data_IF_861465244732
#
_entry.id   IF_861465244732
#
_cell.length_a   1.000
_cell.length_b   1.000
_cell.length_c   1.000
_cell.angle_alpha   90.00
_cell.angle_beta   90.00
_cell.angle_gamma   90.00
#
_symmetry.space_group_name_H-M   'P 1'
#
loop_
_entity.id
_entity.type
_entity.pdbx_description
1 polymer ?
#
# COMPACT_ATOMS: atom_id res chain seq x y z
N UNK A 1 14.55 1.96 -21.66
CA UNK A 1 13.05 1.57 -22.03
C UNK A 1 11.91 3.07 -21.67
N UNK A 2 11.19 3.65 -22.19
CA UNK A 2 10.03 4.29 -22.28
C UNK A 2 9.56 3.93 -20.28
N UNK A 3 9.64 5.27 -20.00
CA UNK A 3 8.81 4.70 -18.40
C UNK A 3 7.43 5.29 -19.09
N UNK A 4 6.54 4.20 -18.86
CA UNK A 4 4.93 3.69 -19.23
C UNK A 4 4.29 5.72 -18.58
N UNK A 5 3.53 5.84 -19.49
CA UNK A 5 2.38 7.46 -19.18
C UNK A 5 1.09 6.74 -18.72
N UNK A 6 0.72 7.09 -17.62
CA UNK A 6 -0.46 6.96 -17.01
C UNK A 6 -1.93 8.63 -16.64
N UNK A 7 -3.12 8.40 -17.13
CA UNK A 7 -4.02 9.15 -16.55
C UNK A 7 -4.93 8.99 -15.91
N UNK A 8 -5.98 9.83 -15.62
CA UNK A 8 -6.94 9.78 -14.33
C UNK A 8 -8.22 9.24 -14.62
N UNK A 9 -7.75 8.38 -16.24
CA UNK A 9 -9.04 7.33 -16.58
C UNK A 9 -7.98 5.76 -16.65
N UNK A 10 -7.09 6.05 -16.32
CA UNK A 10 -6.39 4.55 -16.77
C UNK A 10 -6.89 3.88 -15.77
N UNK A 11 -6.87 2.17 -16.31
CA UNK A 11 -7.82 1.44 -15.23
C UNK A 11 -5.99 1.04 -14.60
N UNK A 12 -6.54 0.22 -13.05
CA UNK A 12 -5.33 -1.08 -12.65
C UNK A 12 -4.69 -1.65 -13.62
N UNK A 13 -5.48 -2.70 -14.63
CA UNK A 13 -4.82 -3.34 -15.52
C UNK A 13 -3.75 -2.16 -15.71
N UNK A 14 -4.15 -1.70 -16.82
CA UNK A 14 -3.74 -0.77 -17.32
C UNK A 14 -2.12 -0.53 -16.60
N UNK A 15 -2.24 -0.05 -15.88
CA UNK A 15 -0.90 0.46 -14.59
C UNK A 15 0.02 -0.70 -14.47
N UNK A 16 -0.68 -1.79 -13.66
CA UNK A 16 0.07 -3.08 -13.54
C UNK A 16 0.81 -3.66 -14.83
N UNK A 17 0.45 -3.45 -15.39
CA UNK A 17 0.67 -4.69 -17.34
C UNK A 17 1.76 -3.51 -17.48
N UNK A 18 1.97 -2.03 -17.35
CA UNK A 18 2.77 -0.88 -17.88
C UNK A 18 3.90 -0.98 -17.03
N UNK A 19 4.30 -1.21 -15.74
CA UNK A 19 4.85 -1.81 -14.87
C UNK A 19 4.74 -3.71 -14.76
N UNK A 20 4.84 -4.22 -15.62
CA UNK A 20 4.87 -5.74 -15.51
C UNK A 20 6.66 -6.00 -15.28
N UNK A 21 6.88 -5.54 -16.48
CA UNK A 21 8.83 -5.54 -15.93
C UNK A 21 9.27 -5.54 -14.40
N UNK A 22 9.06 -4.66 -13.64
CA UNK A 22 9.37 -4.36 -12.39
C UNK A 22 8.77 -5.57 -11.76
N UNK A 23 7.29 -6.47 -11.85
CA UNK A 23 6.83 -7.19 -10.87
C UNK A 23 6.84 -8.62 -11.32
N UNK A 24 6.95 -9.10 -12.53
CA UNK A 24 6.42 -10.20 -12.83
C UNK A 24 7.83 -11.35 -12.38
N UNK A 25 7.16 -12.44 -11.88
CA UNK A 25 7.73 -13.19 -10.95
C UNK A 25 8.33 -13.10 -9.43
N UNK A 26 7.81 -11.67 -8.94
CA UNK A 26 7.93 -11.21 -7.80
C UNK A 26 7.01 -11.46 -6.86
N UNK A 27 7.14 -10.83 -5.59
CA UNK A 27 6.18 -11.04 -4.15
C UNK A 27 5.60 -9.36 -4.52
N UNK A 28 4.66 -9.65 -4.74
CA UNK A 28 3.66 -8.21 -3.99
C UNK A 28 3.04 -8.38 -3.02
N UNK A 29 3.48 -7.46 -2.28
CA UNK A 29 2.83 -7.26 -0.55
C UNK A 29 1.71 -6.06 -0.77
N UNK A 30 0.55 -6.33 -0.38
CA UNK A 30 -0.63 -5.15 -0.73
C UNK A 30 -1.59 -5.31 0.76
N UNK A 31 -1.36 -4.23 1.37
CA UNK A 31 -1.85 -3.91 2.53
C UNK A 31 -3.29 -3.04 2.80
N UNK A 32 -4.36 -3.70 3.54
CA UNK A 32 -5.51 -3.16 3.92
C UNK A 32 -6.66 -3.64 2.20
N UNK A 33 -6.08 -4.79 1.91
CA UNK A 33 -6.80 -5.35 0.83
C UNK A 33 -8.45 -6.26 1.17
N UNK A 34 -9.30 -4.94 1.30
CA UNK A 34 -10.84 -5.69 1.88
C UNK A 34 -11.51 -4.80 1.25
N UNK A 35 -11.52 -4.05 0.41
CA UNK A 35 -12.05 -3.26 -0.72
C UNK A 35 -11.31 -2.26 -1.17
N UNK A 36 -11.85 -2.12 -2.70
CA UNK A 36 -11.57 -0.19 -3.79
C UNK A 36 -10.17 -0.81 -4.56
N UNK A 37 -9.51 0.23 -4.35
CA UNK A 37 -7.77 0.01 -5.02
C UNK A 37 -7.30 -1.28 -4.99
N UNK A 38 -7.10 -1.79 -3.57
CA UNK A 38 -6.42 -2.46 -3.21
C UNK A 38 -6.68 -3.45 -3.37
N UNK A 39 -7.89 -3.95 -3.77
CA UNK A 39 -8.73 -5.37 -4.24
C UNK A 39 -8.03 -5.33 -6.01
N UNK A 40 -8.07 -4.51 -6.32
CA UNK A 40 -8.33 -4.37 -7.91
C UNK A 40 -6.92 -4.02 -8.33
N UNK A 41 -5.92 -4.01 -7.60
CA UNK A 41 -4.17 -4.27 -7.61
C UNK A 41 -4.34 -5.21 -7.46
N UNK A 42 -4.29 -6.10 -6.16
CA UNK A 42 -4.36 -7.55 -6.07
C UNK A 42 -4.74 -8.79 -6.92
N UNK A 43 -5.76 -8.21 -8.16
CA UNK A 43 -6.27 -8.87 -8.98
C UNK A 43 -5.54 -8.79 -10.29
N UNK A 44 -5.27 -7.45 -10.66
CA UNK A 44 -4.26 -7.37 -11.57
C UNK A 44 -3.18 -7.83 -11.70
N UNK A 45 -2.44 -7.62 -10.63
CA UNK A 45 -0.75 -8.35 -10.31
C UNK A 45 -1.29 -9.80 -10.23
N UNK A 46 -2.49 -10.60 -9.91
CA UNK A 46 -2.62 -11.77 -9.91
C UNK A 46 -2.42 -12.25 -11.58
N UNK A 47 -2.66 -11.55 -12.52
CA UNK A 47 -2.57 -11.48 -13.85
C UNK A 47 -1.29 -11.41 -14.83
N UNK A 48 -0.55 -11.50 -14.07
CA UNK A 48 1.26 -10.84 -14.71
C UNK A 48 2.25 -11.60 -13.71
N UNK A 49 2.10 -12.77 -13.86
CA UNK A 49 2.96 -14.00 -13.00
C UNK A 49 3.66 -13.07 -11.83
N UNK A 50 2.39 -12.19 -10.81
CA UNK A 50 3.17 -11.74 -9.17
C UNK A 50 2.74 -12.81 -8.76
N UNK A 51 3.49 -13.29 -7.61
CA UNK A 51 2.88 -13.55 -6.78
C UNK A 51 2.38 -12.77 -5.56
N UNK A 52 0.92 -12.80 -5.17
CA UNK A 52 0.27 -11.47 -4.35
C UNK A 52 0.17 -11.96 -2.88
N UNK A 53 0.42 -11.15 -2.13
CA UNK A 53 0.11 -11.47 -0.44
C UNK A 53 -0.85 -9.85 -0.51
N UNK A 54 -1.97 -10.80 0.53
CA UNK A 54 -2.62 -9.82 1.21
C UNK A 54 -2.60 -10.02 2.50
N UNK A 55 -2.45 -8.63 2.92
CA UNK A 55 -2.82 -8.25 4.71
C UNK A 55 -3.86 -7.26 4.53
N UNK A 56 -4.54 -7.71 5.63
CA UNK A 56 -6.03 -6.86 6.41
C UNK A 56 -6.41 -7.62 7.28
N UNK A 57 -6.70 -6.11 8.32
CA UNK A 57 -7.18 -6.34 9.46
C UNK A 57 -8.58 -7.29 9.86
N UNK A 58 -9.48 -7.41 9.20
CA UNK A 58 -10.33 -8.42 9.21
C UNK A 58 -10.47 -9.72 8.65
N UNK A 59 -9.71 -10.21 9.64
CA UNK A 59 -10.04 -12.04 8.94
C UNK A 59 -11.20 -12.51 8.27
N UNK A 60 -12.14 -12.10 8.60
CA UNK A 60 -13.60 -12.46 8.11
C UNK A 60 -13.65 -12.08 6.49
N UNK A 61 -13.06 -10.94 6.50
CA UNK A 61 -13.48 -10.20 4.97
C UNK A 61 -11.80 -10.60 4.43
N UNK A 62 -10.75 -11.42 4.58
CA UNK A 62 -10.47 -12.24 3.75
C UNK A 62 -10.25 -13.58 3.89
N UNK A 63 -11.89 -13.97 3.32
CA UNK A 63 -11.28 -15.29 3.26
C UNK A 63 -10.47 -15.92 2.14
N UNK A 64 -9.52 -16.51 2.18
CA UNK A 64 -8.38 -17.12 1.15
C UNK A 64 -7.42 -15.89 0.84
N UNK A 65 -6.48 -15.77 1.69
CA UNK A 65 -4.98 -15.49 1.38
C UNK A 65 -4.35 -15.40 2.45
N UNK A 66 -3.47 -16.84 2.99
CA UNK A 66 -2.32 -16.56 3.70
C UNK A 66 -1.51 -17.05 3.33
N UNK A 67 0.00 -16.89 3.11
CA UNK A 67 0.94 -17.40 1.77
C UNK A 67 2.37 -16.94 2.98
N UNK A 68 3.39 -17.93 2.89
CA UNK A 68 4.57 -17.59 3.79
C UNK A 68 5.39 -16.55 3.44
N UNK A 69 5.69 -15.71 3.83
CA UNK A 69 6.47 -14.76 3.48
C UNK A 69 8.58 -15.15 3.60
N UNK A 70 8.63 -15.93 2.12
CA UNK A 70 10.30 -16.39 2.40
C UNK A 70 10.83 -14.96 1.56
N UNK A 71 10.60 -14.10 0.67
CA UNK A 71 11.29 -13.41 -0.50
C UNK A 71 10.08 -12.15 -0.65
N UNK A 72 10.46 -10.80 -0.09
CA UNK A 72 9.42 -10.08 -0.89
C UNK A 72 10.61 -9.16 -1.05
N UNK A 73 9.79 -9.32 -2.81
CA UNK A 73 10.49 -8.05 -3.58
C UNK A 73 9.83 -6.93 -3.80
N UNK A 74 8.52 -6.49 -3.47
CA UNK A 74 7.73 -5.40 -3.82
C UNK A 74 6.68 -5.16 -2.77
N UNK A 75 6.77 -4.11 -2.20
CA UNK A 75 5.83 -3.96 -1.39
C UNK A 75 4.46 -2.45 -1.81
N UNK A 76 3.61 -3.07 -1.69
CA UNK A 76 2.71 -1.80 -2.78
C UNK A 76 1.78 -1.62 -1.04
N UNK A 77 2.38 -0.22 -0.04
CA UNK A 77 1.41 -0.06 0.71
C UNK A 77 0.15 0.81 0.21
N UNK A 78 -0.74 -0.06 0.06
CA UNK A 78 -1.94 0.84 -0.06
C UNK A 78 -2.74 1.09 0.52
N UNK A 79 -2.54 2.86 0.91
CA UNK A 79 -3.67 3.89 1.66
C UNK A 79 -4.72 3.56 1.19
N UNK A 80 -5.93 3.25 1.66
CA UNK A 80 -7.49 3.53 0.86
C UNK A 80 -7.82 2.08 0.77
N UNK A 81 -8.41 1.10 2.31
CA UNK A 81 -9.88 0.66 2.62
C UNK A 81 -10.06 1.24 4.08
N UNK A 82 -9.13 1.56 4.68
CA UNK A 82 -8.93 1.99 6.15
C UNK A 82 -8.44 3.30 6.49
N UNK A 83 -7.89 4.00 5.92
CA UNK A 83 -7.66 5.28 6.15
C UNK A 83 -8.74 5.97 6.24
N UNK A 84 -8.64 6.59 7.71
CA UNK A 84 -9.56 7.89 8.20
C UNK A 84 -9.72 8.97 7.40
N UNK A 85 -10.75 9.04 5.98
CA UNK A 85 -10.69 10.01 5.20
C UNK A 85 -11.88 11.11 5.94
N UNK A 86 -11.70 12.72 6.30
CA UNK A 86 -12.79 13.36 6.99
C UNK A 86 -13.53 12.81 7.89
N UNK A 87 -12.88 11.60 8.96
CA UNK A 87 -13.59 11.68 9.97
C UNK A 87 -13.47 12.86 10.80
N UNK A 88 -14.55 12.84 11.92
CA UNK A 88 -14.64 13.50 13.24
C UNK A 88 -13.25 13.83 13.95
N UNK A 89 -12.63 14.87 14.25
CA UNK A 89 -11.23 14.47 15.17
C UNK A 89 -11.74 13.73 15.81
N UNK A 90 -10.21 12.85 16.59
CA UNK A 90 -10.30 11.92 17.54
C UNK A 90 -8.87 11.36 17.50
N UNK A 91 -8.56 10.91 18.75
CA UNK A 91 -7.07 9.93 18.97
C UNK A 91 -7.35 8.77 19.05
N UNK A 92 -6.54 7.82 18.40
CA UNK A 92 -6.62 6.48 19.09
C UNK A 92 -5.68 6.44 20.18
N UNK A 93 -6.98 6.17 21.28
CA UNK A 93 -6.22 5.99 22.66
C UNK A 93 -5.38 6.65 23.31
N UNK A 94 -5.85 7.66 23.03
CA UNK A 94 -5.02 9.51 23.50
C UNK A 94 -4.11 9.58 23.10
N UNK A 95 -3.46 8.87 22.39
CA UNK A 95 -1.80 8.55 22.04
C UNK A 95 -1.80 9.75 20.59
N UNK A 96 -2.32 9.66 19.57
CA UNK A 96 -2.14 10.22 18.10
C UNK A 96 -3.44 10.54 17.78
N UNK A 97 -3.67 11.72 16.65
CA UNK A 97 -4.66 12.12 16.02
C UNK A 97 -4.84 11.00 14.87
N UNK A 98 -6.33 10.06 14.58
CA UNK A 98 -6.43 9.04 13.89
C UNK A 98 -5.94 9.10 12.75
N UNK A 99 -6.12 9.87 12.19
CA UNK A 99 -5.93 9.78 10.47
C UNK A 99 -4.44 9.75 10.14
N UNK A 100 -3.72 10.34 10.93
CA UNK A 100 -1.87 10.84 10.90
C UNK A 100 -1.69 9.51 11.76
N UNK A 101 -2.53 8.74 12.73
CA UNK A 101 -1.95 7.36 12.84
C UNK A 101 -2.19 5.94 12.07
N UNK A 102 -3.30 6.02 11.66
CA UNK A 102 -3.80 5.45 10.14
C UNK A 102 -2.81 5.46 8.85
N UNK A 103 -3.32 6.61 8.44
CA UNK A 103 -2.61 6.72 7.34
C UNK A 103 -0.93 7.23 6.73
N UNK A 104 -0.42 7.49 8.01
CA UNK A 104 0.78 7.91 7.81
C UNK A 104 1.91 6.46 9.40
N UNK A 105 1.61 6.71 10.66
CA UNK A 105 2.49 6.15 11.44
C UNK A 105 2.67 4.96 11.44
N UNK A 106 1.14 4.49 10.86
CA UNK A 106 1.26 2.86 10.66
C UNK A 106 2.24 2.15 9.69
N UNK A 107 2.39 3.05 8.53
CA UNK A 107 3.08 2.52 7.27
C UNK A 107 4.46 2.85 7.47
N UNK A 108 4.61 4.26 7.76
CA UNK A 108 5.89 4.45 8.49
C UNK A 108 6.64 3.28 9.14
N UNK A 109 6.13 3.09 10.15
CA UNK A 109 6.65 1.57 11.29
C UNK A 109 6.66 0.32 10.28
N UNK A 110 5.67 -0.27 9.75
CA UNK A 110 5.90 -1.01 8.94
C UNK A 110 6.55 -1.09 7.99
N UNK A 111 7.09 -0.25 6.93
CA UNK A 111 8.06 -0.08 5.93
C UNK A 111 9.43 0.06 6.78
N UNK A 112 9.49 0.70 7.51
CA UNK A 112 11.31 0.75 8.21
C UNK A 112 11.26 -0.89 9.30
N UNK A 113 10.26 -1.63 9.41
CA UNK A 113 10.49 -3.17 10.08
C UNK A 113 10.61 -3.72 8.65
N UNK A 114 10.34 -3.84 7.72
CA UNK A 114 10.42 -4.58 6.69
C UNK A 114 12.05 -4.06 6.07
N UNK A 115 12.29 -2.78 6.15
CA UNK A 115 13.04 -2.49 5.15
C UNK A 115 14.83 -2.93 5.13
N UNK A 116 15.40 -4.29 6.08
CA UNK A 116 16.09 -5.06 6.44
C UNK A 116 16.33 -5.90 4.94
N UNK A 117 14.66 -6.89 5.35
CA UNK A 117 14.56 -7.45 4.07
C UNK A 117 14.75 -7.03 3.09
N UNK A 118 14.21 -5.92 2.61
CA UNK A 118 13.87 -5.25 1.23
C UNK A 118 15.31 -4.83 0.87
N UNK A 119 16.47 -4.54 1.65
CA UNK A 119 17.24 -4.63 1.56
C UNK A 119 18.68 -5.70 0.82
N UNK A 120 17.82 -6.62 1.60
CA UNK A 120 18.15 -8.05 1.20
C UNK A 120 18.01 -8.78 -0.35
N UNK A 121 17.03 -8.41 -1.02
CA UNK A 121 16.93 -8.31 -2.34
C UNK A 121 17.28 -7.69 -3.06
N UNK A 122 17.48 -8.35 -4.21
CA UNK A 122 18.16 -7.72 -5.30
C UNK A 122 17.27 -6.38 -6.23
N UNK A 123 16.04 -6.22 -6.04
CA UNK A 123 15.30 -5.19 -6.31
C UNK A 123 13.90 -5.07 -5.46
N UNK A 124 14.16 -4.35 -5.11
CA UNK A 124 12.79 -3.98 -3.84
C UNK A 124 12.54 -2.44 -4.10
N UNK A 125 10.64 -2.37 -4.36
CA UNK A 125 10.47 -0.98 -4.22
C UNK A 125 9.35 -0.91 -3.01
N UNK A 126 8.78 0.22 -2.81
CA UNK A 126 8.19 0.46 -1.84
C UNK A 126 7.23 1.67 -2.38
N UNK A 127 5.85 1.52 -2.49
CA UNK A 127 4.79 2.19 -3.43
C UNK A 127 3.61 2.29 -1.86
N UNK A 128 3.68 3.58 -1.55
CA UNK A 128 2.81 4.62 -0.54
C UNK A 128 1.47 5.04 -1.52
N UNK A 129 0.84 4.86 -1.64
CA UNK A 129 -0.72 5.34 -1.91
C UNK A 129 -1.03 6.59 -1.29
N UNK A 130 -1.21 8.09 -2.31
CA UNK A 130 -1.30 9.19 -1.57
C UNK A 130 -2.86 9.62 -2.06
N UNK A 131 -2.82 10.73 -1.52
CA UNK A 131 -4.36 11.52 -2.19
C UNK A 131 -3.65 13.02 -3.02
N UNK A 132 -4.46 13.47 -4.04
CA UNK A 132 -4.37 15.03 -3.78
C UNK A 132 -4.60 16.23 -3.01
N UNK A 133 -5.61 15.63 -1.58
CA UNK A 133 -5.53 16.35 -0.68
C UNK A 133 -4.29 16.96 -0.15
N UNK A 134 -3.17 16.18 -0.09
CA UNK A 134 -1.81 16.34 0.39
C UNK A 134 -1.52 17.48 -0.16
N UNK A 135 -1.46 18.42 -1.43
CA UNK A 135 -1.31 19.50 -2.16
C UNK A 135 -2.18 20.64 -0.99
N UNK A 136 -2.85 20.42 -0.48
CA UNK A 136 -3.40 21.53 0.07
C UNK A 136 -3.53 21.77 1.42
N UNK A 137 -2.69 20.83 2.21
CA UNK A 137 -1.86 21.05 3.52
C UNK A 137 -0.75 20.92 3.90
N UNK A 138 -0.16 20.99 4.72
CA UNK A 138 1.22 20.86 5.13
C UNK A 138 1.37 20.42 6.75
N UNK A 139 2.54 19.99 6.89
CA UNK A 139 2.53 19.65 8.38
C UNK A 139 3.10 20.31 9.19
N UNK A 140 2.06 20.64 10.28
CA UNK A 140 2.26 21.05 11.00
C UNK A 140 3.14 21.18 12.25
N UNK A 141 4.03 21.75 12.37
CA UNK A 141 5.25 21.10 12.98
C UNK A 141 5.70 21.64 14.63
N UNK A 142 4.38 22.67 14.53
CA UNK A 142 4.38 22.36 16.37
C UNK A 142 3.49 21.62 17.04
N UNK A 143 2.60 20.96 16.17
CA UNK A 143 1.92 19.77 17.01
C UNK A 143 1.70 18.92 15.58
N UNK A 144 2.16 17.96 15.92
CA UNK A 144 2.38 16.64 15.11
C UNK A 144 1.15 15.97 15.31
N UNK A 145 0.02 16.41 15.79
CA UNK A 145 -1.28 15.43 15.90
C UNK A 145 -2.31 15.99 15.31
#
# INVERSE_FOLDING_TARGET
MTTPTFHAKSTTLQVVKGFNANIDGKLVLITDCTSGIAIETARASATVNAHVVIIARDMNKVEHSVIDLTYISIILLTIDNGGVIICPHGKIVNSFETQFHVNHLSYFLLATHLMPKLKVGTSSHVVIVSSLANRRCDINWEDIN
#
